data_IF_119682065690
#
_entry.id   IF_119682065690
#
_cell.length_a   1.000
_cell.length_b   1.000
_cell.length_c   1.000
_cell.angle_alpha   90.00
_cell.angle_beta   90.00
_cell.angle_gamma   90.00
#
_symmetry.space_group_name_H-M   'P 1'
#
loop_
_entity.id
_entity.type
_entity.pdbx_description
1 polymer ?
#
# COMPACT_ATOMS: atom_id res chain seq x y z
N UNK A 1 -22.40 -14.51 -16.18
CA UNK A 1 -23.62 -13.98 -16.94
C UNK A 1 -23.67 -12.29 -17.00
N UNK A 2 -23.24 -11.63 -18.25
CA UNK A 2 -23.83 -10.76 -18.48
C UNK A 2 -25.29 -9.62 -17.52
N UNK A 3 -24.87 -8.95 -16.81
CA UNK A 3 -25.91 -8.45 -16.07
C UNK A 3 -26.49 -7.71 -17.34
N UNK A 4 -27.99 -7.80 -17.37
CA UNK A 4 -29.12 -6.82 -18.38
C UNK A 4 -29.26 -5.85 -17.95
N UNK A 5 -28.49 -4.62 -18.14
CA UNK A 5 -28.78 -3.75 -17.54
C UNK A 5 -29.85 -2.94 -18.83
N UNK A 6 -31.21 -2.63 -18.04
CA UNK A 6 -31.86 -1.35 -19.51
C UNK A 6 -32.22 -0.33 -19.10
N UNK A 7 -31.27 0.48 -18.44
CA UNK A 7 -31.44 1.86 -17.65
C UNK A 7 -32.43 2.76 -18.51
N UNK A 8 -33.37 3.18 -17.62
CA UNK A 8 -34.45 4.49 -18.20
C UNK A 8 -33.61 5.88 -18.20
N UNK A 9 -33.86 6.37 -19.49
CA UNK A 9 -33.61 7.70 -19.73
C UNK A 9 -33.27 8.62 -18.51
N UNK A 10 -34.09 8.70 -17.34
CA UNK A 10 -33.62 9.91 -16.14
C UNK A 10 -32.47 9.04 -15.47
N UNK A 11 -32.73 7.93 -15.18
CA UNK A 11 -31.45 6.99 -14.59
C UNK A 11 -30.03 7.33 -15.41
N UNK A 12 -29.67 7.16 -16.62
CA UNK A 12 -28.49 7.51 -17.58
C UNK A 12 -28.09 8.88 -17.24
N UNK A 13 -29.74 10.21 -17.04
CA UNK A 13 -29.25 11.54 -17.25
C UNK A 13 -28.74 11.73 -15.69
N UNK A 14 -29.14 10.79 -14.59
CA UNK A 14 -28.71 10.99 -13.34
C UNK A 14 -27.39 10.47 -12.97
N UNK A 15 -27.23 9.66 -13.66
CA UNK A 15 -25.83 8.88 -13.34
C UNK A 15 -24.59 9.54 -14.23
N UNK A 16 -24.73 10.41 -15.43
CA UNK A 16 -23.41 11.33 -16.16
C UNK A 16 -23.30 12.21 -15.26
N UNK A 17 -24.69 12.98 -15.09
CA UNK A 17 -24.65 14.60 -14.40
C UNK A 17 -23.55 14.41 -12.95
N UNK A 18 -24.11 12.94 -12.30
CA UNK A 18 -23.20 13.05 -10.94
C UNK A 18 -21.96 12.68 -11.42
N UNK A 19 -21.57 11.72 -12.71
CA UNK A 19 -19.90 11.68 -12.88
C UNK A 19 -19.52 13.05 -13.40
N UNK A 20 -20.24 14.18 -14.20
CA UNK A 20 -19.47 14.94 -14.33
C UNK A 20 -19.50 15.89 -13.28
N UNK A 21 -20.44 16.07 -12.21
CA UNK A 21 -19.73 16.49 -11.00
C UNK A 21 -18.63 16.08 -10.27
N UNK A 22 -18.85 14.83 -10.00
CA UNK A 22 -17.06 13.82 -9.79
C UNK A 22 -16.22 14.71 -10.69
N UNK A 23 -16.19 14.64 -11.81
CA UNK A 23 -15.09 14.90 -12.85
C UNK A 23 -14.26 16.39 -12.28
N UNK A 24 -15.86 17.51 -11.93
CA UNK A 24 -15.38 19.08 -12.08
C UNK A 24 -15.05 19.13 -10.57
N UNK A 25 -15.30 18.32 -9.45
CA UNK A 25 -14.99 18.35 -8.10
C UNK A 25 -13.60 17.89 -8.24
N UNK A 26 -13.07 16.86 -8.91
CA UNK A 26 -11.73 16.52 -9.15
C UNK A 26 -10.74 17.55 -9.55
N UNK A 27 -11.22 17.82 -10.75
CA UNK A 27 -10.71 19.24 -11.59
C UNK A 27 -10.33 20.09 -10.91
N UNK A 28 -11.32 20.61 -9.86
CA UNK A 28 -10.77 21.67 -9.03
C UNK A 28 -9.77 21.39 -7.64
N UNK A 29 -9.92 20.27 -7.48
CA UNK A 29 -8.93 20.40 -6.02
C UNK A 29 -7.58 20.05 -6.41
N UNK A 30 -7.79 19.69 -8.07
CA UNK A 30 -6.13 19.14 -9.19
C UNK A 30 -5.92 20.39 -9.35
N UNK A 31 -6.33 21.68 -9.70
CA UNK A 31 -6.13 23.12 -9.47
C UNK A 31 -5.38 23.66 -8.61
N UNK A 32 -6.00 23.24 -7.19
CA UNK A 32 -5.34 23.22 -6.46
C UNK A 32 -4.67 22.66 -5.58
N UNK A 33 -3.53 21.97 -6.22
CA UNK A 33 -2.70 20.58 -5.79
C UNK A 33 -3.43 20.09 -4.52
N UNK A 34 -4.48 20.02 -4.07
CA UNK A 34 -5.19 19.20 -2.63
C UNK A 34 -5.40 18.13 -3.51
N UNK A 35 -5.82 17.73 -4.04
CA UNK A 35 -5.91 16.45 -4.85
C UNK A 35 -4.51 15.08 -4.70
N UNK A 36 -3.61 15.91 -5.09
CA UNK A 36 -2.26 15.05 -5.27
C UNK A 36 -1.55 15.03 -3.70
N UNK A 37 -1.63 15.67 -2.97
CA UNK A 37 -1.66 15.28 -1.61
C UNK A 37 -2.52 14.74 -1.04
N UNK A 38 -3.50 14.75 -0.76
CA UNK A 38 -4.51 13.78 -0.17
C UNK A 38 -4.49 12.57 -1.34
N UNK A 39 -3.75 12.02 -1.77
CA UNK A 39 -3.56 11.04 -2.99
C UNK A 39 -2.23 10.12 -2.90
N UNK A 40 -1.44 11.47 -2.27
CA UNK A 40 -0.38 10.79 -1.77
C UNK A 40 -0.08 10.11 -0.56
N UNK A 41 -0.69 11.03 0.27
CA UNK A 41 -0.89 10.60 2.16
C UNK A 41 -2.03 8.72 2.03
N UNK A 42 -2.74 8.97 1.20
CA UNK A 42 -3.88 7.44 0.58
C UNK A 42 -2.86 6.48 0.64
N UNK A 43 -1.87 6.76 -0.76
CA UNK A 43 -0.84 5.57 -1.15
C UNK A 43 -0.08 5.63 0.28
N UNK A 44 0.93 6.37 0.73
CA UNK A 44 1.23 5.79 2.29
C UNK A 44 0.63 4.89 2.87
N UNK A 45 -0.40 5.44 3.24
CA UNK A 45 -1.21 5.01 4.57
C UNK A 45 -1.56 3.58 4.27
N UNK A 46 -2.20 2.92 2.74
CA UNK A 46 -2.02 1.93 2.00
C UNK A 46 -1.02 1.25 1.86
N UNK A 47 -0.05 1.44 1.77
CA UNK A 47 1.28 0.60 1.59
C UNK A 47 1.69 0.34 2.71
N UNK A 48 2.09 1.53 4.03
CA UNK A 48 2.31 0.81 5.55
C UNK A 48 0.98 -0.48 5.89
N UNK A 49 -0.66 0.18 5.83
CA UNK A 49 -1.36 -1.14 6.21
C UNK A 49 -1.00 -2.53 5.51
N UNK A 50 -0.80 -2.33 3.87
CA UNK A 50 -0.30 -3.39 3.35
C UNK A 50 0.76 -4.42 3.91
N UNK A 51 2.17 -3.83 4.14
CA UNK A 51 3.48 -4.11 4.99
C UNK A 51 2.61 -4.56 6.14
N UNK A 52 2.20 -4.18 6.98
CA UNK A 52 1.89 -4.56 8.34
C UNK A 52 0.73 -6.04 8.45
N UNK A 53 -0.07 -5.79 6.87
CA UNK A 53 -0.69 -6.64 7.27
C UNK A 53 -0.32 -8.47 6.94
N UNK A 54 0.88 -7.66 5.56
CA UNK A 54 1.69 -9.07 5.25
C UNK A 54 2.72 -9.12 6.60
N UNK A 55 3.37 -8.84 7.57
CA UNK A 55 4.19 -8.74 8.54
C UNK A 55 3.06 -9.80 9.56
N UNK A 56 2.32 -9.18 9.75
CA UNK A 56 1.26 -10.08 10.96
C UNK A 56 0.62 -11.45 10.49
N UNK A 57 0.34 -11.39 9.20
CA UNK A 57 0.10 -13.00 8.29
C UNK A 57 1.62 -13.25 8.05
N UNK A 58 2.76 -13.53 7.52
CA UNK A 58 3.87 -14.22 8.28
C UNK A 58 4.20 -14.92 9.29
N UNK A 59 4.08 -13.92 10.37
CA UNK A 59 4.24 -14.14 11.71
C UNK A 59 3.41 -15.16 12.25
N UNK A 60 1.94 -14.88 12.01
CA UNK A 60 0.90 -16.04 11.99
C UNK A 60 1.38 -17.46 11.74
N UNK A 61 1.78 -17.16 10.46
CA UNK A 61 1.69 -18.40 9.83
C UNK A 61 3.30 -19.03 9.85
N UNK A 62 4.21 -18.67 10.61
CA UNK A 62 5.69 -19.04 11.35
C UNK A 62 5.09 -19.56 12.85
N UNK A 63 4.12 -19.54 13.34
CA UNK A 63 3.68 -19.44 15.04
C UNK A 63 3.09 -20.54 14.55
N UNK A 64 2.21 -20.73 13.64
CA UNK A 64 0.97 -22.04 13.46
C UNK A 64 2.17 -23.22 13.13
N UNK A 65 3.11 -22.88 13.15
CA UNK A 65 4.11 -24.07 12.45
C UNK A 65 4.99 -24.22 13.74
N UNK A 66 4.99 -23.55 14.50
CA UNK A 66 6.50 -24.04 15.36
C UNK A 66 7.77 -23.29 14.59
N UNK A 67 7.76 -22.22 13.75
CA UNK A 67 9.16 -22.57 12.96
C UNK A 67 10.38 -22.05 14.45
N UNK A 68 11.07 -22.34 14.12
CA UNK A 68 12.53 -22.01 14.56
C UNK A 68 13.40 -20.70 15.07
N UNK A 69 12.68 -19.90 13.75
CA UNK A 69 13.16 -18.32 13.28
C UNK A 69 12.17 -17.76 14.57
N UNK A 70 11.12 -18.16 14.78
CA UNK A 70 10.27 -17.46 16.07
C UNK A 70 10.08 -18.01 17.18
N UNK A 71 11.19 -19.03 17.32
CA UNK A 71 11.31 -19.79 18.67
C UNK A 71 11.86 -18.91 19.99
N UNK A 72 12.74 -18.19 19.85
CA UNK A 72 13.09 -17.24 21.08
C UNK A 72 12.46 -15.48 21.02
N UNK A 73 11.04 -15.91 20.57
CA UNK A 73 10.37 -14.71 20.39
C UNK A 73 9.27 -14.82 21.02
N UNK A 74 8.60 -14.04 22.61
CA UNK A 74 7.29 -14.39 23.31
C UNK A 74 6.50 -13.66 21.88
N UNK A 75 5.23 -14.52 21.85
CA UNK A 75 4.22 -14.20 20.91
C UNK A 75 3.83 -12.95 21.12
N UNK A 76 3.60 -12.62 22.57
CA UNK A 76 2.71 -11.09 23.14
C UNK A 76 3.62 -9.84 22.57
N UNK A 77 4.92 -10.21 22.80
CA UNK A 77 5.63 -9.03 22.72
C UNK A 77 5.85 -8.80 21.39
N UNK A 78 6.25 -9.46 20.49
CA UNK A 78 5.80 -9.39 18.76
C UNK A 78 4.96 -9.19 18.28
N UNK A 79 3.84 -9.88 19.07
CA UNK A 79 2.78 -8.93 18.19
C UNK A 79 2.45 -7.42 18.84
N UNK A 80 2.89 -7.25 20.09
CA UNK A 80 2.67 -5.72 20.12
C UNK A 80 3.85 -4.65 18.88
N UNK A 81 4.72 -5.59 18.59
CA UNK A 81 5.72 -4.63 17.50
C UNK A 81 4.73 -4.92 15.94
N UNK A 82 4.45 -5.52 15.77
CA UNK A 82 3.59 -5.86 14.61
C UNK A 82 2.74 -5.14 14.65
N UNK A 83 1.94 -5.01 15.74
CA UNK A 83 0.51 -3.59 16.12
C UNK A 83 1.03 -2.19 15.98
N UNK A 84 2.02 -1.70 16.79
CA UNK A 84 2.81 -0.38 16.32
C UNK A 84 3.55 0.15 14.72
N UNK A 85 2.79 1.44 14.81
CA UNK A 85 2.73 1.65 13.36
C UNK A 85 4.06 2.24 12.95
N UNK A 86 4.96 2.04 14.19
CA UNK A 86 6.14 2.83 13.74
C UNK A 86 7.14 2.06 12.90
N UNK A 87 7.08 0.44 13.52
CA UNK A 87 7.93 -0.88 12.81
C UNK A 87 7.49 -0.58 11.06
N UNK A 88 6.45 -0.40 10.95
CA UNK A 88 5.84 -0.31 9.08
C UNK A 88 6.36 1.08 8.51
N UNK A 89 7.44 1.92 9.02
CA UNK A 89 7.38 3.16 8.03
C UNK A 89 8.12 2.95 7.09
N UNK A 90 7.65 3.50 6.50
CA UNK A 90 9.31 3.21 4.60
C UNK A 90 10.68 3.71 5.24
N UNK A 91 11.21 2.99 4.32
CA UNK A 91 12.59 2.68 4.33
C UNK A 91 12.43 4.44 3.71
N UNK A 92 12.15 4.90 2.31
CA UNK A 92 12.14 6.17 1.85
C UNK A 92 11.01 6.80 1.56
N UNK A 93 11.11 8.29 1.52
CA UNK A 93 9.60 9.03 1.42
C UNK A 93 10.47 10.25 0.22
N UNK A 94 9.40 10.01 -0.64
CA UNK A 94 9.73 11.45 -1.54
C UNK A 94 8.87 12.73 -0.72
N UNK A 95 9.40 13.77 -1.72
CA UNK A 95 8.86 15.13 -1.10
C UNK A 95 7.48 15.01 -1.69
N UNK A 96 6.99 16.19 -1.11
CA UNK A 96 5.59 16.60 -1.60
C UNK A 96 6.23 17.94 -2.44
N UNK A 97 7.46 18.98 -2.04
CA UNK A 97 7.52 19.44 -3.02
C UNK A 97 8.55 19.27 -4.04
N UNK A 98 7.93 19.71 -5.56
CA UNK A 98 8.63 19.69 -6.52
C UNK A 98 9.86 20.46 -6.60
N UNK A 99 10.94 20.16 -6.98
CA UNK A 99 11.96 20.78 -7.14
C UNK A 99 11.95 21.75 -8.34
N UNK A 100 12.90 23.12 -8.66
CA UNK A 100 13.28 23.32 -9.55
C UNK A 100 13.42 22.71 -11.10
N UNK A 101 14.10 21.90 -10.34
CA UNK A 101 13.98 20.78 -12.17
C UNK A 101 13.04 20.07 -12.06
N UNK A 102 11.87 20.07 -11.73
CA UNK A 102 10.76 18.66 -11.48
C UNK A 102 10.98 17.71 -11.39
N UNK A 103 12.00 17.66 -10.32
CA UNK A 103 12.09 16.35 -9.58
C UNK A 103 11.64 16.20 -8.33
N UNK A 104 11.41 15.41 -7.43
CA UNK A 104 11.11 14.83 -6.32
C UNK A 104 12.41 14.36 -5.31
N UNK A 105 12.55 15.01 -4.14
CA UNK A 105 13.74 14.48 -3.44
C UNK A 105 12.94 13.33 -2.96
N UNK A 106 13.89 11.80 -3.03
CA UNK A 106 14.11 10.93 -1.90
C UNK A 106 14.69 11.10 -0.94
N UNK A 107 13.84 11.16 0.24
CA UNK A 107 14.53 10.67 1.58
C UNK A 107 14.58 9.52 2.03
N UNK A 108 15.94 9.23 2.01
CA UNK A 108 16.16 7.73 2.44
C UNK A 108 16.64 7.61 4.24
N UNK A 109 15.54 7.37 5.05
CA UNK A 109 15.92 7.67 6.72
C UNK A 109 16.40 6.15 6.85
N UNK A 110 17.27 5.79 7.62
CA UNK A 110 17.92 5.15 9.30
C UNK A 110 17.12 5.37 10.59
N UNK A 111 15.92 4.87 10.71
CA UNK A 111 15.44 5.22 11.69
C UNK A 111 16.18 4.12 13.02
N UNK A 112 16.18 5.51 14.20
CA UNK A 112 16.57 4.51 15.64
C UNK A 112 15.98 3.61 15.93
N UNK A 113 15.19 3.37 15.95
CA UNK A 113 14.23 2.75 16.67
C UNK A 113 14.64 0.75 15.50
N UNK A 114 15.16 1.04 14.57
CA UNK A 114 15.77 -0.13 13.26
C UNK A 114 17.14 -0.96 14.43
N UNK A 115 16.27 -1.35 15.14
CA UNK A 115 18.00 -2.48 15.13
C UNK A 115 18.27 -3.63 14.20
N UNK A 116 19.75 -3.97 14.04
CA UNK A 116 19.71 -5.09 13.36
C UNK A 116 18.67 -6.32 12.92
N UNK A 117 18.87 -6.56 14.78
CA UNK A 117 17.69 -8.11 14.70
C UNK A 117 16.63 -7.43 14.44
N UNK A 118 16.29 -6.68 14.27
CA UNK A 118 14.51 -5.89 14.51
C UNK A 118 14.22 -5.89 12.85
N UNK A 119 15.21 -5.53 12.08
CA UNK A 119 15.52 -5.01 10.54
C UNK A 119 15.28 -6.70 10.01
N UNK A 120 16.48 -7.54 10.71
CA UNK A 120 16.43 -9.64 9.92
C UNK A 120 15.37 -9.96 10.34
N UNK A 121 14.50 -9.64 11.66
CA UNK A 121 13.07 -10.16 11.57
C UNK A 121 12.09 -9.40 10.74
N UNK A 122 12.04 -8.45 10.57
CA UNK A 122 10.79 -7.84 10.15
C UNK A 122 11.10 -8.12 8.39
N UNK A 123 12.34 -7.96 7.59
CA UNK A 123 12.60 -7.90 6.61
C UNK A 123 12.81 -9.41 5.54
N UNK A 124 14.01 -10.03 6.56
CA UNK A 124 14.52 -11.46 6.29
C UNK A 124 13.47 -12.54 6.71
N UNK A 125 12.64 -12.31 7.68
CA UNK A 125 11.84 -13.38 8.23
C UNK A 125 10.87 -13.01 7.53
N UNK A 126 9.63 -12.16 8.08
CA UNK A 126 8.54 -12.13 8.06
C UNK A 126 8.26 -11.60 7.01
N UNK A 127 9.15 -10.62 6.29
CA UNK A 127 8.27 -10.56 4.19
C UNK A 127 8.79 -11.28 3.74
N UNK A 128 9.70 -12.17 3.53
CA UNK A 128 10.37 -13.12 2.65
C UNK A 128 9.49 -14.60 2.73
N UNK A 129 8.91 -14.91 4.19
CA UNK A 129 7.79 -15.33 4.40
C UNK A 129 6.76 -15.10 3.85
N UNK A 130 5.92 -14.29 4.16
CA UNK A 130 5.30 -13.60 3.83
C UNK A 130 5.03 -13.68 2.19
N UNK A 131 6.14 -13.33 1.62
CA UNK A 131 5.95 -13.65 -0.30
C UNK A 131 5.76 -15.17 -0.44
N UNK A 132 6.80 -15.74 0.26
CA UNK A 132 6.38 -17.45 -0.02
C UNK A 132 4.81 -17.68 -0.24
N UNK A 133 4.32 -17.55 1.02
CA UNK A 133 3.18 -17.57 1.39
C UNK A 133 2.21 -17.28 0.00
N UNK A 134 2.66 -16.40 -0.79
CA UNK A 134 1.45 -15.91 -1.58
C UNK A 134 1.90 -16.52 -2.91
N UNK A 135 1.38 -17.52 -3.05
CA UNK A 135 1.55 -18.41 -4.44
C UNK A 135 1.13 -17.89 -5.85
N UNK A 136 0.16 -16.35 -5.74
CA UNK A 136 -0.34 -15.97 -7.20
C UNK A 136 0.61 -14.39 -7.16
N UNK A 137 1.14 -14.75 -8.49
CA UNK A 137 1.43 -13.18 -9.28
C UNK A 137 1.01 -12.00 -8.79
N UNK A 138 1.15 -11.44 -7.81
CA UNK A 138 0.16 -10.13 -7.69
C UNK A 138 0.25 -9.38 -9.09
N UNK A 139 -1.11 -9.19 -9.94
CA UNK A 139 -1.12 -8.28 -10.55
C UNK A 139 -1.59 -7.55 -10.12
N UNK A 140 -0.98 -6.32 -10.05
CA UNK A 140 -1.63 -4.95 -9.38
C UNK A 140 -2.26 -4.44 -10.50
N UNK A 141 -3.36 -4.16 -10.49
CA UNK A 141 -4.21 -3.02 -11.28
C UNK A 141 -3.64 -1.41 -10.68
N UNK A 142 -3.54 -0.83 -11.83
CA UNK A 142 -3.39 0.38 -11.25
C UNK A 142 -4.80 1.23 -12.32
N UNK A 143 -5.36 1.46 -11.53
CA UNK A 143 -6.48 2.55 -12.39
C UNK A 143 -6.26 3.94 -12.51
N UNK A 144 -4.97 4.37 -13.70
CA UNK A 144 -5.27 5.95 -13.69
C UNK A 144 -6.55 6.36 -14.19
N UNK A 145 -6.68 7.86 -14.61
CA UNK A 145 -7.91 7.99 -15.14
C UNK A 145 -7.94 7.66 -16.39
N UNK A 146 -7.06 7.54 -16.81
CA UNK A 146 -6.99 7.37 -18.71
C UNK A 146 -6.78 5.75 -19.43
N UNK A 147 -6.44 4.97 -18.27
CA UNK A 147 -6.27 3.57 -18.59
C UNK A 147 -5.97 2.32 -17.40
N UNK A 148 -6.75 1.49 -17.68
CA UNK A 148 -6.95 0.24 -17.01
C UNK A 148 -4.84 -0.57 -17.00
N UNK A 149 -4.01 0.12 -16.61
CA UNK A 149 -2.47 -0.66 -16.97
C UNK A 149 -2.20 -1.73 -15.17
N UNK A 150 -1.82 -3.27 -16.26
CA UNK A 150 -1.54 -4.33 -15.45
C UNK A 150 -0.19 -4.67 -15.17
N UNK A 151 0.42 -3.74 -14.67
CA UNK A 151 2.04 -4.06 -14.37
C UNK A 151 2.07 -5.68 -13.53
N UNK A 152 2.63 -6.43 -14.53
CA UNK A 152 3.07 -8.18 -13.68
C UNK A 152 4.32 -7.44 -13.16
N UNK A 153 4.42 -7.51 -12.20
CA UNK A 153 6.28 -8.08 -10.99
C UNK A 153 6.26 -8.97 -11.65
N UNK A 154 7.39 -9.50 -12.56
CA UNK A 154 8.21 -11.26 -12.60
C UNK A 154 9.36 -10.41 -12.16
N UNK A 155 9.74 -11.44 -10.84
CA UNK A 155 10.96 -11.55 -10.22
C UNK A 155 11.98 -12.19 -10.81
N UNK A 156 13.30 -11.57 -10.52
CA UNK A 156 14.74 -12.70 -11.01
C UNK A 156 14.86 -13.44 -9.92
#
# INVERSE_FOLDING_TARGET
MKPRYTPRYRQVKSWLSALHKYCRVRLLYKQCDTLDKDNHRLHRNNRLNEKKACRVKGAKSLFDKNDEKLENYDRKELLNVLNDNRYHSPEYSESDEEQPDGKRHINVYNPSWRSEELMDLLLNVLDQHAFSLQSAQLIRTRNYDDDIYNIVSRHP
#
